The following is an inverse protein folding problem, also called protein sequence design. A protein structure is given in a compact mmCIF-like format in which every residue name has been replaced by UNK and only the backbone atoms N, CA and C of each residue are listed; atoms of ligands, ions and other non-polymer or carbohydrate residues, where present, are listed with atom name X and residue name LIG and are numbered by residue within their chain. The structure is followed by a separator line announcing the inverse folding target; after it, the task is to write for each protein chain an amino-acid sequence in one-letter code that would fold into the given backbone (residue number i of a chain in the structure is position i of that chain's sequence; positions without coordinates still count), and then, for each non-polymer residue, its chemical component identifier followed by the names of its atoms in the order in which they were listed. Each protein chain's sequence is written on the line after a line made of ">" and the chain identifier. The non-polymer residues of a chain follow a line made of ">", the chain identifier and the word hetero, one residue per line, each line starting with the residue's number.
data_IF_785961930359
#
_entry.id   IF_785961930359
#
_cell.length_a   1.000
_cell.length_b   1.000
_cell.length_c   1.000
_cell.angle_alpha   90.00
_cell.angle_beta   90.00
_cell.angle_gamma   90.00
#
_symmetry.space_group_name_H-M   'P 1'
#
loop_
_entity.id
_entity.type
_entity.pdbx_description
1 polymer ?
#
# COMPACT_ATOMS: atom_id res chain seq x y z
N UNK A 1 62.88 26.31 -32.87
CA UNK A 1 62.55 26.83 -31.25
C UNK A 1 61.35 27.06 -30.97
N UNK A 2 60.93 25.47 -29.74
CA UNK A 2 59.60 25.45 -29.16
C UNK A 2 59.08 26.47 -28.68
N UNK A 3 57.74 26.56 -28.44
CA UNK A 3 57.08 26.87 -27.08
C UNK A 3 55.73 26.64 -27.02
N UNK A 4 55.16 25.81 -25.94
CA UNK A 4 54.21 24.62 -25.75
C UNK A 4 53.66 25.32 -24.76
N UNK A 5 52.29 24.79 -24.40
CA UNK A 5 51.24 24.93 -23.38
C UNK A 5 50.47 26.24 -23.05
N UNK A 6 49.48 26.49 -22.34
CA UNK A 6 48.35 25.95 -21.69
C UNK A 6 47.09 25.87 -22.16
N UNK A 7 46.39 24.50 -21.81
CA UNK A 7 44.92 24.43 -21.96
C UNK A 7 44.14 25.02 -20.94
N UNK A 8 43.18 25.44 -21.58
CA UNK A 8 41.83 26.34 -20.87
C UNK A 8 40.73 26.63 -21.41
N UNK A 9 39.86 25.94 -21.72
CA UNK A 9 38.46 25.34 -21.87
C UNK A 9 38.04 24.20 -22.18
N UNK A 10 37.93 23.25 -21.24
CA UNK A 10 37.60 21.87 -20.85
C UNK A 10 37.27 21.96 -19.29
N UNK A 11 36.68 22.81 -18.99
CA UNK A 11 35.76 22.79 -17.78
C UNK A 11 34.55 23.97 -17.22
N UNK A 12 33.59 23.20 -18.60
CA UNK A 12 31.80 24.09 -18.61
C UNK A 12 31.51 23.15 -19.45
N UNK A 13 31.61 21.50 -19.53
CA UNK A 13 30.99 20.66 -19.57
C UNK A 13 30.60 19.58 -19.01
N UNK A 14 30.59 19.70 -17.44
CA UNK A 14 30.84 19.45 -16.65
C UNK A 14 29.74 19.14 -15.54
N UNK A 15 29.30 20.40 -15.25
CA UNK A 15 27.93 20.81 -14.53
C UNK A 15 26.74 20.62 -14.81
N UNK A 16 26.44 20.25 -16.06
CA UNK A 16 25.04 19.68 -16.16
C UNK A 16 24.81 18.20 -16.36
N UNK A 17 25.68 17.29 -15.78
CA UNK A 17 25.06 16.08 -16.23
C UNK A 17 25.27 14.58 -14.66
N UNK A 18 25.44 14.91 -13.96
CA UNK A 18 25.46 14.39 -13.03
C UNK A 18 24.87 14.72 -11.22
N UNK A 19 23.73 15.52 -11.76
CA UNK A 19 22.79 15.42 -10.69
C UNK A 19 21.46 14.06 -11.04
N UNK A 20 22.04 12.81 -10.97
CA UNK A 20 21.61 11.54 -11.00
C UNK A 20 20.22 11.72 -10.16
N UNK A 21 19.39 12.61 -9.88
CA UNK A 21 18.07 12.10 -9.95
C UNK A 21 17.33 10.88 -9.69
N UNK A 22 18.19 9.88 -8.91
CA UNK A 22 17.33 8.75 -9.09
C UNK A 22 16.11 8.78 -8.09
N UNK A 23 15.13 9.40 -9.31
CA UNK A 23 13.39 9.37 -8.36
C UNK A 23 13.40 7.78 -7.62
N UNK A 24 13.29 8.07 -6.72
CA UNK A 24 12.87 6.69 -6.13
C UNK A 24 11.29 6.57 -5.88
N UNK A 25 10.52 5.45 -5.78
CA UNK A 25 8.96 5.17 -6.10
C UNK A 25 8.51 4.13 -4.36
N UNK A 26 7.58 4.05 -4.28
CA UNK A 26 7.00 2.84 -3.09
C UNK A 26 5.90 2.85 -3.84
N UNK A 27 5.46 1.42 -4.12
CA UNK A 27 4.82 0.67 -4.23
C UNK A 27 4.40 -0.70 -3.77
N UNK A 28 2.99 -0.66 -2.90
CA UNK A 28 2.19 -2.08 -2.26
C UNK A 28 1.59 -2.90 -3.41
N UNK A 29 1.73 -2.47 -4.89
CA UNK A 29 1.40 -3.47 -6.39
C UNK A 29 -0.51 -3.85 -5.44
N UNK A 30 -0.70 -3.20 -4.97
CA UNK A 30 -1.93 -3.47 -4.29
C UNK A 30 -2.59 -2.53 -3.76
N UNK A 31 -4.05 -1.99 -4.40
CA UNK A 31 -4.57 -0.87 -3.85
C UNK A 31 -5.45 -0.95 -2.30
N UNK A 32 -5.61 -2.52 -1.96
CA UNK A 32 -6.47 -2.97 -0.75
C UNK A 32 -5.75 -4.03 -0.51
N UNK A 33 -5.08 -4.17 0.68
CA UNK A 33 -4.37 -5.31 1.70
C UNK A 33 -5.09 -5.64 2.39
N UNK A 34 -5.30 -6.95 2.83
CA UNK A 34 -5.96 -7.52 3.55
C UNK A 34 -5.72 -8.60 4.51
N UNK A 35 -5.68 -8.31 6.27
CA UNK A 35 -5.01 -8.62 7.05
C UNK A 35 -6.40 -9.69 7.62
N UNK A 36 -5.61 -11.30 7.84
CA UNK A 36 -6.78 -12.12 9.18
C UNK A 36 -6.66 -11.60 10.66
N UNK A 37 -7.27 -11.55 11.14
CA UNK A 37 -7.25 -11.61 12.36
C UNK A 37 -7.19 -12.48 13.43
N UNK A 38 -6.40 -12.13 13.86
CA UNK A 38 -5.40 -13.13 15.24
C UNK A 38 -4.52 -13.89 14.43
N UNK A 39 -3.82 -13.72 13.06
CA UNK A 39 -3.08 -14.14 12.40
C UNK A 39 -1.65 -13.44 12.13
N UNK A 40 -0.80 -13.70 12.24
CA UNK A 40 0.26 -13.36 11.50
C UNK A 40 0.09 -12.64 9.96
N UNK A 41 0.30 -11.42 9.61
CA UNK A 41 0.27 -10.88 7.97
C UNK A 41 1.27 -10.20 8.16
N UNK A 42 1.57 -10.40 6.61
CA UNK A 42 3.21 -9.74 6.41
C UNK A 42 3.11 -8.93 4.88
N UNK A 43 3.55 -8.01 4.70
CA UNK A 43 3.35 -7.24 3.60
C UNK A 43 4.42 -6.00 3.18
N UNK A 44 5.21 -6.98 2.16
CA UNK A 44 6.21 -6.21 1.61
C UNK A 44 5.83 -4.90 0.24
N UNK A 45 6.19 -3.72 0.61
CA UNK A 45 5.93 -2.46 -0.77
C UNK A 45 7.54 -3.20 -1.54
N UNK A 46 7.23 -3.01 -2.67
CA UNK A 46 8.58 -2.51 -3.69
C UNK A 46 8.91 -0.88 -3.91
N UNK A 47 10.36 -0.82 -3.52
CA UNK A 47 11.07 0.44 -3.30
C UNK A 47 11.92 0.85 -4.34
N UNK A 48 12.12 1.51 -5.11
CA UNK A 48 13.03 1.52 -6.07
C UNK A 48 13.85 2.86 -5.47
N UNK A 49 15.36 2.39 -6.52
CA UNK A 49 17.08 2.54 -5.69
C UNK A 49 16.85 3.08 -4.13
N UNK A 50 16.75 1.52 -3.43
CA UNK A 50 16.37 2.35 -2.41
C UNK A 50 17.84 2.46 -1.55
N UNK A 51 17.95 3.22 -0.39
CA UNK A 51 19.26 3.85 0.63
C UNK A 51 18.95 3.34 2.00
N UNK A 52 20.42 2.95 2.35
CA UNK A 52 20.25 2.80 3.80
C UNK A 52 19.69 3.98 4.89
N UNK A 53 19.57 5.20 4.12
CA UNK A 53 19.00 6.48 4.79
C UNK A 53 16.95 6.54 4.46
N UNK A 54 16.69 5.72 4.38
CA UNK A 54 15.59 5.83 3.78
C UNK A 54 14.90 5.89 4.85
N UNK A 55 13.58 6.60 5.10
CA UNK A 55 13.05 6.57 6.14
C UNK A 55 11.41 6.68 5.69
N UNK A 56 10.84 5.49 6.23
CA UNK A 56 9.15 5.02 6.16
C UNK A 56 8.19 5.81 6.96
N UNK A 57 7.47 6.51 7.01
CA UNK A 57 6.43 6.76 7.47
C UNK A 57 5.11 6.69 6.80
N UNK A 58 3.50 6.11 7.92
CA UNK A 58 2.59 5.83 7.60
C UNK A 58 1.34 7.03 8.26
N UNK A 59 0.38 7.43 7.70
CA UNK A 59 -0.38 8.12 8.55
C UNK A 59 -2.37 7.32 7.99
N UNK A 60 -2.83 7.26 8.78
CA UNK A 60 -3.07 7.34 10.04
C UNK A 60 -2.18 6.43 10.86
N UNK A 61 -2.12 6.81 12.20
CA UNK A 61 -1.66 5.17 12.91
C UNK A 61 -1.70 4.32 13.06
N UNK A 62 -1.25 3.02 12.70
CA UNK A 62 -1.74 1.95 12.55
C UNK A 62 -2.58 1.40 13.92
N UNK A 63 -3.38 0.88 13.96
CA UNK A 63 -3.93 0.09 15.15
C UNK A 63 -2.91 -0.66 16.29
N UNK A 64 -3.13 -0.83 17.36
CA UNK A 64 -2.46 -1.41 18.15
C UNK A 64 -2.20 -3.03 17.72
N UNK A 65 -0.99 -3.46 17.87
CA UNK A 65 -0.67 -4.78 16.93
C UNK A 65 -0.71 -5.13 15.62
N UNK A 66 -0.42 -3.60 14.42
CA UNK A 66 -0.10 -3.85 13.29
C UNK A 66 0.88 -2.53 13.03
N UNK A 67 2.11 -3.13 12.89
CA UNK A 67 3.28 -2.13 12.50
C UNK A 67 3.85 -2.10 11.40
N UNK A 68 4.54 -0.94 11.20
CA UNK A 68 5.34 -0.65 9.86
C UNK A 68 6.74 -0.98 10.24
N UNK A 69 7.47 -0.93 9.46
CA UNK A 69 8.87 -1.35 9.35
C UNK A 69 9.83 -0.21 8.85
N UNK A 70 10.06 1.12 9.63
CA UNK A 70 10.67 2.48 9.08
C UNK A 70 11.48 2.57 8.31
N UNK A 71 12.33 1.44 8.05
CA UNK A 71 13.44 1.49 6.54
C UNK A 71 12.67 0.67 5.27
N UNK A 72 12.24 -0.30 5.55
CA UNK A 72 12.10 -1.56 4.75
C UNK A 72 10.43 -0.84 4.35
N UNK A 73 9.56 0.00 5.00
CA UNK A 73 8.42 0.19 4.76
C UNK A 73 7.08 -1.29 4.72
N UNK A 74 8.21 -2.37 5.35
CA UNK A 74 7.27 -3.65 5.05
C UNK A 74 6.05 -3.66 6.66
N UNK A 75 5.10 -3.41 6.15
CA UNK A 75 3.79 -3.89 7.14
C UNK A 75 3.27 -5.44 7.67
N UNK A 76 3.64 -5.45 8.94
CA UNK A 76 3.18 -6.81 9.63
C UNK A 76 3.25 -6.91 11.09
N UNK A 77 2.03 -7.80 11.38
CA UNK A 77 1.80 -7.84 12.65
C UNK A 77 0.23 -8.75 13.03
N UNK A 78 -0.27 -9.00 14.11
CA UNK A 78 -1.15 -10.23 14.04
C UNK A 78 -2.49 -9.30 14.87
N UNK A 79 -3.54 -8.72 13.79
CA UNK A 79 -4.43 -7.95 14.33
C UNK A 79 -5.63 -8.49 15.55
N UNK A 80 -5.89 -7.78 16.29
CA UNK A 80 -6.27 -8.05 17.30
C UNK A 80 -8.06 -7.85 17.42
N UNK A 81 -8.70 -7.11 16.44
CA UNK A 81 -9.33 -6.37 16.05
C UNK A 81 -10.00 -6.34 14.59
N UNK A 82 -11.27 -7.03 14.15
CA UNK A 82 -11.27 -6.58 12.89
C UNK A 82 -11.16 -4.86 12.65
N UNK A 83 -11.26 -4.83 11.31
CA UNK A 83 -10.88 -3.29 11.25
C UNK A 83 -11.93 -3.31 9.46
N UNK A 84 -12.59 -2.09 9.76
CA UNK A 84 -13.21 -1.37 8.10
C UNK A 84 -11.87 -0.78 7.47
N UNK A 85 -12.13 -0.79 6.06
CA UNK A 85 -10.98 -0.04 5.30
C UNK A 85 -11.27 0.99 5.11
N UNK A 86 -9.55 1.28 6.00
CA UNK A 86 -9.07 2.36 6.22
C UNK A 86 -7.76 2.79 5.21
N UNK A 87 -8.37 3.97 4.79
CA UNK A 87 -6.91 4.47 3.91
C UNK A 87 -5.97 5.10 4.28
N UNK A 88 -4.32 3.87 4.12
CA UNK A 88 -3.53 4.40 4.78
C UNK A 88 -2.33 5.30 3.75
N UNK A 89 -1.46 6.38 4.06
CA UNK A 89 -0.93 6.72 2.84
C UNK A 89 0.87 6.50 3.69
N UNK A 90 1.87 6.03 2.52
CA UNK A 90 2.71 5.43 3.46
C UNK A 90 3.67 6.71 2.28
N UNK A 91 4.52 7.70 3.13
CA UNK A 91 5.62 8.48 2.80
C UNK A 91 6.73 7.89 2.81
N UNK A 92 7.62 8.06 1.58
CA UNK A 92 9.24 7.97 1.93
C UNK A 92 10.39 8.37 2.19
N UNK A 93 10.95 9.17 2.77
CA UNK A 93 12.16 10.64 2.89
C UNK A 93 10.86 11.74 2.76
N UNK A 94 10.56 12.06 3.97
CA UNK A 94 9.15 12.95 3.92
C UNK A 94 8.67 13.28 2.91
N UNK A 95 7.89 12.58 2.23
CA UNK A 95 7.47 12.89 1.04
C UNK A 95 7.93 12.20 -0.31
N UNK A 96 9.15 12.54 -0.49
CA UNK A 96 9.83 12.44 -1.94
C UNK A 96 9.23 11.20 -2.76
N UNK A 97 8.32 9.89 -1.91
CA UNK A 97 7.88 9.06 -2.77
C UNK A 97 6.70 8.78 -1.80
N UNK A 98 5.43 8.29 -2.13
CA UNK A 98 4.11 8.43 -1.35
C UNK A 98 3.52 6.93 -2.07
N UNK A 99 3.07 6.23 -1.24
CA UNK A 99 2.21 4.85 -1.43
C UNK A 99 0.30 5.22 -0.91
N UNK A 100 -0.36 4.87 -1.63
CA UNK A 100 -1.86 5.01 -0.64
C UNK A 100 -2.49 3.40 -0.89
N UNK A 101 -2.77 2.89 -0.04
CA UNK A 101 -3.70 1.48 0.21
C UNK A 101 -4.61 1.37 1.13
N UNK A 102 -5.61 0.69 0.87
CA UNK A 102 -6.64 0.56 2.01
C UNK A 102 -6.44 -1.14 2.67
N UNK A 103 -6.65 -0.78 3.84
CA UNK A 103 -6.31 -1.92 4.62
C UNK A 103 -7.52 -2.39 5.56
N UNK A 104 -7.82 -3.67 5.31
CA UNK A 104 -8.99 -4.57 5.48
C UNK A 104 -8.59 -5.47 6.45
N UNK A 105 -9.31 -5.23 7.82
CA UNK A 105 -8.73 -6.55 8.73
C UNK A 105 -10.38 -7.51 8.75
N UNK A 106 -10.16 -8.97 8.37
CA UNK A 106 -11.01 -9.65 8.24
C UNK A 106 -11.33 -10.42 9.27
N UNK A 107 -12.40 -10.98 9.53
CA UNK A 107 -12.85 -11.51 10.82
C UNK A 107 -11.41 -12.92 10.62
N UNK A 108 -12.28 -13.46 9.72
CA UNK A 108 -11.28 -15.19 9.74
C UNK A 108 -11.17 -14.98 7.91
N UNK A 109 -10.29 -15.85 6.94
CA UNK A 109 -9.93 -15.80 5.96
C UNK A 109 -11.06 -16.07 4.96
N UNK A 110 -10.63 -15.02 4.03
CA UNK A 110 -12.04 -14.43 3.20
C UNK A 110 -13.37 -14.30 3.32
N UNK A 111 -13.57 -13.84 4.63
CA UNK A 111 -15.04 -13.62 5.26
C UNK A 111 -15.28 -11.93 4.47
N UNK A 112 -14.63 -11.27 4.42
CA UNK A 112 -14.48 -9.76 3.60
C UNK A 112 -14.77 -10.02 1.97
N UNK A 113 -14.73 -11.04 1.61
CA UNK A 113 -14.91 -11.60 0.07
C UNK A 113 -16.55 -11.28 -0.05
N UNK A 114 -16.97 -10.55 -1.16
CA UNK A 114 -18.26 -10.85 -1.76
C UNK A 114 -18.02 -11.92 -2.70
N UNK A 115 -19.57 -12.92 -2.66
CA UNK A 115 -19.86 -13.65 -2.99
C UNK A 115 -19.76 -13.01 -4.71
N UNK A 116 -19.57 -14.19 -5.72
CA UNK A 116 -19.70 -13.61 -7.08
C UNK A 116 -20.42 -14.99 -7.92
N UNK A 117 -20.95 -15.58 -7.22
CA UNK A 117 -22.32 -16.18 -7.35
C UNK A 117 -23.34 -16.68 -6.37
N UNK A 118 -24.13 -16.77 -6.83
CA UNK A 118 -25.90 -17.52 -5.79
C UNK A 118 -25.78 -15.95 -5.33
N UNK A 119 -26.93 -16.55 -4.64
CA UNK A 119 -27.66 -15.43 -3.59
C UNK A 119 -26.60 -15.51 -2.14
N UNK A 120 -25.99 -14.52 -1.21
CA UNK A 120 -25.98 -14.58 -0.10
C UNK A 120 -26.60 -15.08 0.91
N UNK A 121 -26.13 -15.27 2.32
CA UNK A 121 -27.34 -16.25 3.12
C UNK A 121 -27.84 -14.75 3.73
N UNK A 122 -29.00 -14.74 3.46
CA UNK A 122 -29.79 -13.13 4.53
C UNK A 122 -30.57 -12.77 3.06
N UNK A 123 -29.64 -12.63 2.28
CA UNK A 123 -29.32 -11.43 1.18
C UNK A 123 -31.29 -12.24 -0.23
N UNK A 124 -31.63 -11.64 -0.57
CA UNK A 124 -32.78 -12.04 -1.82
C UNK A 124 -32.29 -11.96 -3.11
N UNK A 125 -32.86 -12.32 -4.64
CA UNK A 125 -32.67 -12.44 -6.08
C UNK A 125 -32.34 -11.30 -6.52
N UNK A 126 -32.94 -10.01 -5.41
CA UNK A 126 -32.44 -8.78 -6.18
C UNK A 126 -31.71 -8.12 -5.79
N UNK A 127 -31.21 -8.54 -4.69
CA UNK A 127 -29.67 -8.20 -4.11
C UNK A 127 -28.62 -9.27 -3.53
N UNK A 128 -28.31 -10.21 -4.78
CA UNK A 128 -27.91 -11.18 -4.38
C UNK A 128 -26.40 -11.57 -3.75
N UNK A 129 -25.85 -10.21 -3.47
CA UNK A 129 -24.17 -9.82 -3.06
C UNK A 129 -24.04 -9.15 -1.61
N UNK A 130 -23.27 -9.84 -1.02
CA UNK A 130 -22.77 -9.85 0.15
C UNK A 130 -21.44 -10.28 0.80
N UNK A 131 -20.93 -10.02 1.45
CA UNK A 131 -19.48 -10.69 2.62
C UNK A 131 -20.31 -10.89 3.91
N UNK A 132 -19.25 -12.07 4.54
CA UNK A 132 -19.90 -12.91 5.42
C UNK A 132 -19.78 -12.27 6.93
N UNK A 133 -18.79 -10.99 6.64
CA UNK A 133 -18.25 -9.54 7.78
C UNK A 133 -19.05 -8.87 7.99
N UNK A 134 -20.01 -8.65 6.90
CA UNK A 134 -21.58 -8.27 6.27
C UNK A 134 -22.56 -9.02 6.14
N UNK A 135 -23.29 -9.67 7.24
CA UNK A 135 -24.25 -9.89 6.07
C UNK A 135 -25.52 -10.10 6.18
N UNK A 136 -25.49 -8.94 7.31
CA UNK A 136 -27.04 -7.97 6.84
C UNK A 136 -27.23 -6.96 5.70
N UNK A 137 -26.24 -7.02 5.04
CA UNK A 137 -25.83 -5.75 3.78
C UNK A 137 -25.73 -6.17 2.38
N UNK A 138 -26.87 -6.33 1.85
CA UNK A 138 -26.66 -7.30 0.26
C UNK A 138 -26.83 -5.83 -0.19
N UNK A 139 -25.54 -6.15 -1.59
CA UNK A 139 -25.96 -5.47 -2.87
C UNK A 139 -26.42 -6.11 -3.78
N UNK A 140 -27.01 -4.97 -4.63
CA UNK A 140 -27.45 -5.20 -6.16
C UNK A 140 -26.05 -5.44 -7.19
N UNK A 141 -25.21 -4.56 -7.08
CA UNK A 141 -24.40 -4.81 -7.84
C UNK A 141 -23.05 -5.32 -7.40
N UNK A 142 -22.34 -6.57 -7.80
CA UNK A 142 -20.80 -7.12 -7.16
C UNK A 142 -19.77 -6.32 -7.06
N UNK A 143 -19.87 -4.80 -7.60
CA UNK A 143 -18.96 -3.71 -7.74
C UNK A 143 -19.36 -2.91 -6.50
N UNK A 144 -20.26 -2.81 -6.13
CA UNK A 144 -20.95 -1.98 -4.80
C UNK A 144 -20.27 -2.92 -3.69
N UNK A 145 -20.50 -4.26 -3.82
CA UNK A 145 -20.01 -4.86 -3.02
C UNK A 145 -18.58 -4.29 -2.55
N UNK A 146 -17.79 -4.66 -3.75
CA UNK A 146 -16.35 -4.70 -3.30
C UNK A 146 -16.16 -3.75 -2.98
N UNK A 147 -16.92 -2.35 -3.39
CA UNK A 147 -16.54 -0.76 -2.16
C UNK A 147 -16.97 -0.33 -1.26
N UNK A 148 -17.50 -1.56 -0.42
CA UNK A 148 -17.88 -1.68 1.14
C UNK A 148 -17.03 -1.04 1.88
N UNK A 149 -17.05 -1.13 2.71
CA UNK A 149 -16.13 -0.71 4.38
C UNK A 149 -15.66 -1.91 5.01
N UNK A 150 -16.24 -3.05 4.64
CA UNK A 150 -16.19 -4.44 5.08
C UNK A 150 -15.88 -5.42 4.18
N UNK A 151 -16.35 -5.49 2.85
CA UNK A 151 -16.32 -5.94 1.61
C UNK A 151 -15.16 -5.43 0.58
N UNK A 152 -14.67 -6.60 -0.11
CA UNK A 152 -13.92 -6.34 -1.22
C UNK A 152 -13.66 -7.39 -2.41
#
# INVERSE_FOLDING_TARGET
>A
MSCKNDSKDDETTNLFLLLALTNQTITYGANTIVFVKSTANFFKPTITNPSNSDLVTISPNLTNSISIDSRLGSISGSPAQSQTRTTYTVNLNSGKATAKFDLIVENTLGSGRCNSSGISAGCTGTQPYSCTDQPNTCFRDLSDCRKDSFCY
#
